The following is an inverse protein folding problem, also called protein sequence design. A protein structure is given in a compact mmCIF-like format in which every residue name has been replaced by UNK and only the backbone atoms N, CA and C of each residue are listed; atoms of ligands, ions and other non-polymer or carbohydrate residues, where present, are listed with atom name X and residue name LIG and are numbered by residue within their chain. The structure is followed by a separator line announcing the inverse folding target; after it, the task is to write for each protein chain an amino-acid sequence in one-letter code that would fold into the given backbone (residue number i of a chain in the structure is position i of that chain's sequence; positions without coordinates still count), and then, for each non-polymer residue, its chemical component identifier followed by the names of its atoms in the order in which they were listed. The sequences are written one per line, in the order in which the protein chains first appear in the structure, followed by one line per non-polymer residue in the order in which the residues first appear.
data_IF_880654411647
#
_entry.id   IF_880654411647
#
_cell.length_a   1.000
_cell.length_b   1.000
_cell.length_c   1.000
_cell.angle_alpha   90.00
_cell.angle_beta   90.00
_cell.angle_gamma   90.00
#
_symmetry.space_group_name_H-M   'P 1'
#
loop_
_entity.id
_entity.type
_entity.pdbx_description
1 polymer ?
#
# COMPACT_ATOMS: atom_id res chain seq x y z
N UNK A 1 8.03 35.58 -74.88
CA UNK A 1 8.79 34.16 -74.27
C UNK A 1 10.02 34.94 -73.46
N UNK A 2 9.95 35.16 -72.35
CA UNK A 2 11.19 35.65 -71.60
C UNK A 2 11.60 34.71 -70.80
N UNK A 3 12.79 34.09 -70.81
CA UNK A 3 13.57 33.38 -70.01
C UNK A 3 14.02 33.33 -68.85
N UNK A 4 13.94 32.99 -67.69
CA UNK A 4 14.25 33.68 -66.56
C UNK A 4 15.07 32.69 -66.37
N UNK A 5 16.35 32.48 -65.69
CA UNK A 5 17.25 31.32 -65.45
C UNK A 5 17.65 31.88 -64.30
N UNK A 6 17.30 31.36 -62.77
CA UNK A 6 17.70 31.74 -61.84
C UNK A 6 18.82 30.66 -61.64
N UNK A 7 19.66 31.16 -61.22
CA UNK A 7 21.05 30.95 -60.43
C UNK A 7 21.09 30.93 -59.42
N UNK A 8 20.76 29.68 -58.29
CA UNK A 8 20.76 29.62 -57.05
C UNK A 8 22.71 29.45 -56.25
N UNK A 9 22.71 30.46 -56.37
CA UNK A 9 24.44 30.12 -54.64
C UNK A 9 24.13 29.44 -53.87
N UNK A 10 24.83 28.36 -54.32
CA UNK A 10 25.07 27.60 -52.50
C UNK A 10 26.18 28.13 -52.17
N UNK A 11 25.74 28.65 -50.50
CA UNK A 11 26.40 29.33 -49.98
C UNK A 11 26.93 27.84 -48.62
N UNK A 12 27.52 27.74 -48.75
CA UNK A 12 28.43 26.33 -47.65
C UNK A 12 28.81 27.15 -46.69
N UNK A 13 28.11 27.31 -45.38
CA UNK A 13 28.68 27.52 -44.52
C UNK A 13 29.66 26.35 -43.55
N UNK A 14 30.62 26.45 -43.60
CA UNK A 14 31.76 25.62 -42.51
C UNK A 14 31.50 25.69 -41.24
N UNK A 15 30.36 24.80 -40.60
CA UNK A 15 30.54 25.27 -38.85
C UNK A 15 31.76 24.29 -38.70
N UNK A 16 33.12 24.77 -38.41
CA UNK A 16 34.10 24.05 -37.45
C UNK A 16 33.59 24.43 -35.76
N UNK A 17 32.57 23.62 -35.81
CA UNK A 17 32.44 23.34 -34.08
C UNK A 17 33.57 22.16 -33.31
N UNK A 18 33.96 23.09 -32.83
CA UNK A 18 34.93 22.59 -31.68
C UNK A 18 34.66 21.32 -30.71
N UNK A 19 35.18 20.18 -30.91
CA UNK A 19 34.92 18.80 -29.88
C UNK A 19 36.01 19.39 -29.04
N UNK A 20 34.54 19.76 -27.97
CA UNK A 20 34.31 20.44 -26.40
C UNK A 20 34.90 18.59 -25.87
N UNK A 21 35.52 18.66 -24.83
CA UNK A 21 36.17 17.23 -24.61
C UNK A 21 34.79 17.23 -23.69
N UNK A 22 34.72 15.62 -23.08
CA UNK A 22 33.66 15.37 -22.15
C UNK A 22 33.99 16.32 -20.81
N UNK A 23 32.80 17.17 -20.32
CA UNK A 23 33.40 18.01 -19.06
C UNK A 23 33.20 16.63 -18.31
N UNK A 24 34.18 16.56 -17.51
CA UNK A 24 33.93 15.67 -16.09
C UNK A 24 32.54 16.26 -15.08
N UNK A 25 31.67 15.35 -15.32
CA UNK A 25 30.46 15.73 -14.35
C UNK A 25 30.79 15.29 -13.01
N UNK A 26 32.01 16.56 -12.41
CA UNK A 26 31.87 16.45 -10.81
C UNK A 26 30.40 15.68 -10.20
N UNK A 27 30.63 15.02 -9.75
CA UNK A 27 29.35 14.27 -8.79
C UNK A 27 29.52 15.49 -7.24
N UNK A 28 28.26 15.90 -8.21
CA UNK A 28 27.49 16.95 -7.09
C UNK A 28 26.88 16.10 -5.92
N UNK A 29 26.95 17.00 -4.30
CA UNK A 29 27.38 16.39 -3.81
C UNK A 29 25.80 15.47 -3.20
N UNK A 30 25.84 14.23 -3.41
CA UNK A 30 24.97 13.38 -2.54
C UNK A 30 25.17 13.63 -1.31
N UNK A 31 23.87 14.37 -0.99
CA UNK A 31 23.39 14.86 0.38
C UNK A 31 23.09 13.18 0.81
N UNK A 32 24.07 12.42 1.41
CA UNK A 32 23.51 11.32 2.21
C UNK A 32 22.57 11.93 3.00
N UNK A 33 21.26 11.86 2.77
CA UNK A 33 20.11 11.92 3.80
C UNK A 33 20.45 10.94 4.54
N UNK A 34 20.97 10.97 5.90
CA UNK A 34 20.69 10.45 7.22
C UNK A 34 19.88 9.91 7.42
N UNK A 35 19.47 8.29 6.84
CA UNK A 35 18.54 7.20 7.15
C UNK A 35 17.72 7.09 8.57
N UNK A 36 17.83 7.89 8.82
CA UNK A 36 17.72 8.41 10.83
C UNK A 36 16.45 8.99 11.42
N UNK A 37 15.74 9.47 9.92
CA UNK A 37 14.03 9.41 10.75
C UNK A 37 12.90 8.58 10.00
N UNK A 38 13.07 7.67 11.04
CA UNK A 38 12.93 6.12 10.75
C UNK A 38 11.73 6.18 11.05
N UNK A 39 10.94 6.52 9.64
CA UNK A 39 10.03 5.71 8.58
C UNK A 39 10.15 4.67 7.77
N UNK A 40 10.84 3.82 8.31
CA UNK A 40 10.82 2.80 7.64
C UNK A 40 9.61 2.37 6.76
N UNK A 41 9.44 2.51 5.80
CA UNK A 41 8.58 1.97 4.92
C UNK A 41 8.27 0.60 4.79
N UNK A 42 6.94 0.09 5.65
CA UNK A 42 6.91 -1.40 6.00
C UNK A 42 6.80 -1.97 5.01
N UNK A 43 7.45 -2.92 4.24
CA UNK A 43 7.23 -3.98 3.41
C UNK A 43 7.72 -3.82 1.98
N UNK A 44 8.31 -2.64 1.79
CA UNK A 44 9.15 -2.15 0.98
C UNK A 44 10.84 -2.83 0.48
N UNK A 45 11.17 -3.55 -0.39
CA UNK A 45 12.21 -4.10 -0.31
C UNK A 45 13.27 -2.76 -1.07
N UNK A 46 14.18 -2.17 -0.51
CA UNK A 46 15.01 -1.15 -0.87
C UNK A 46 16.38 -2.26 -2.13
N UNK A 47 15.63 -3.73 -2.01
CA UNK A 47 16.69 -4.42 -3.60
C UNK A 47 16.85 -3.76 -4.80
N UNK A 48 17.46 -3.60 -5.53
CA UNK A 48 17.32 -2.97 -7.00
C UNK A 48 16.19 -3.66 -7.90
N UNK A 49 15.29 -2.90 -8.47
CA UNK A 49 14.50 -3.12 -9.26
C UNK A 49 14.88 -3.31 -10.93
N UNK A 50 14.29 -4.54 -11.78
CA UNK A 50 15.37 -4.58 -12.75
C UNK A 50 14.61 -3.03 -13.66
N UNK A 51 15.75 -2.34 -14.64
CA UNK A 51 14.83 -1.68 -15.66
C UNK A 51 13.93 -1.61 -16.41
N UNK A 52 12.84 -0.72 -16.72
CA UNK A 52 11.43 -0.58 -17.29
C UNK A 52 10.60 -1.46 -16.41
N UNK A 53 11.12 -1.98 -14.74
CA UNK A 53 10.02 -2.29 -14.14
C UNK A 53 9.99 -1.57 -12.71
N UNK A 54 8.58 -2.20 -11.62
CA UNK A 54 8.42 -1.44 -10.39
C UNK A 54 7.44 -2.17 -9.86
N UNK A 55 7.41 -2.05 -8.80
CA UNK A 55 6.90 -2.70 -7.38
C UNK A 55 5.86 -1.40 -7.12
N UNK A 56 4.72 -1.67 -7.22
CA UNK A 56 3.54 -0.75 -6.23
C UNK A 56 2.76 -1.60 -5.04
N UNK A 57 3.00 -1.04 -4.16
CA UNK A 57 1.74 -1.37 -2.97
C UNK A 57 0.92 0.04 -2.37
N UNK A 58 -0.33 -0.37 -2.22
CA UNK A 58 -1.09 0.39 -1.95
C UNK A 58 -2.01 0.01 -0.89
N UNK A 59 -1.80 0.70 0.46
CA UNK A 59 -2.15 0.92 1.57
C UNK A 59 -3.15 1.53 1.57
N UNK A 60 -3.70 1.71 2.97
CA UNK A 60 -5.15 2.49 3.11
C UNK A 60 -4.52 3.55 4.84
N UNK A 61 -4.48 4.98 4.18
CA UNK A 61 -4.47 5.76 5.06
C UNK A 61 -5.94 7.00 5.59
N UNK A 62 -6.12 6.10 7.08
CA UNK A 62 -7.39 6.83 7.79
C UNK A 62 -6.75 8.71 8.15
N UNK A 63 -7.73 9.70 7.45
CA UNK A 63 -7.72 10.74 7.87
C UNK A 63 -8.48 11.05 9.52
N UNK A 64 -8.07 11.94 10.15
CA UNK A 64 -9.05 12.66 11.27
C UNK A 64 -10.51 12.66 11.38
N UNK A 65 -10.77 13.14 10.13
CA UNK A 65 -12.05 12.95 9.50
C UNK A 65 -12.96 12.34 9.22
N UNK A 66 -12.37 10.99 9.62
CA UNK A 66 -13.28 9.60 9.10
C UNK A 66 -12.78 9.38 7.46
N UNK A 67 -12.80 10.16 7.08
CA UNK A 67 -12.48 9.77 5.53
C UNK A 67 -10.95 8.90 5.32
N UNK A 68 -10.60 7.96 4.54
CA UNK A 68 -9.62 7.56 4.06
C UNK A 68 -9.11 7.54 2.93
N UNK A 69 -8.06 8.16 2.82
CA UNK A 69 -7.22 8.05 1.57
C UNK A 69 -6.18 6.84 1.14
N UNK A 70 -6.05 6.57 -0.39
CA UNK A 70 -4.71 5.33 -0.55
C UNK A 70 -3.64 6.21 -0.56
N UNK A 71 -3.17 5.42 0.43
CA UNK A 71 -1.31 5.19 0.40
C UNK A 71 -0.45 4.55 -0.84
N UNK A 72 0.46 5.67 -1.40
CA UNK A 72 1.63 4.52 -2.66
C UNK A 72 2.76 4.74 -1.84
N UNK A 73 3.52 3.22 -2.22
CA UNK A 73 4.42 3.02 -1.72
C UNK A 73 5.13 2.47 -3.87
N UNK A 74 5.36 3.26 -4.19
CA UNK A 74 6.31 2.82 -5.87
C UNK A 74 7.64 2.69 -5.46
N UNK A 75 8.28 1.78 -6.37
CA UNK A 75 9.62 1.14 -6.17
C UNK A 75 9.68 1.06 -8.06
N UNK A 76 10.67 1.83 -8.54
CA UNK A 76 10.65 2.35 -9.79
C UNK A 76 12.28 1.98 -10.45
N UNK A 77 12.22 0.80 -11.23
CA UNK A 77 14.16 0.51 -11.52
C UNK A 77 14.49 1.15 -12.43
N UNK A 78 13.74 2.65 -12.27
CA UNK A 78 14.83 3.74 -13.29
C UNK A 78 14.75 4.87 -12.21
N UNK A 79 16.12 5.80 -12.37
CA UNK A 79 15.88 7.10 -12.22
C UNK A 79 15.20 8.22 -13.00
N UNK A 80 14.20 9.41 -12.65
CA UNK A 80 13.24 10.19 -13.44
C UNK A 80 14.98 11.19 -13.68
N UNK A 81 14.99 11.49 -15.21
CA UNK A 81 15.93 12.39 -15.18
C UNK A 81 17.04 12.99 -15.02
N UNK A 82 17.95 11.77 -14.41
CA UNK A 82 19.09 11.73 -13.70
C UNK A 82 19.08 12.28 -12.67
N UNK A 83 17.92 11.81 -11.58
CA UNK A 83 17.66 12.19 -9.98
C UNK A 83 17.32 13.86 -10.43
N UNK A 84 16.50 14.52 -11.09
CA UNK A 84 15.77 15.86 -10.71
C UNK A 84 13.88 15.13 -10.64
N UNK A 85 13.92 13.88 -11.04
CA UNK A 85 12.34 14.25 -10.97
C UNK A 85 11.23 13.45 -9.88
N UNK A 86 11.66 14.01 -8.79
CA UNK A 86 10.97 13.71 -7.44
C UNK A 86 9.80 14.93 -7.83
N UNK A 87 10.02 16.52 -7.81
CA UNK A 87 9.53 17.30 -8.07
C UNK A 87 8.62 17.15 -9.71
N UNK A 88 8.99 16.70 -10.46
CA UNK A 88 8.19 16.45 -11.47
C UNK A 88 7.23 15.76 -11.31
N UNK A 89 7.00 14.71 -10.91
CA UNK A 89 6.36 13.77 -10.43
C UNK A 89 5.03 14.00 -9.09
N UNK A 90 5.68 14.52 -8.23
CA UNK A 90 4.90 15.85 -6.86
C UNK A 90 3.99 16.42 -8.13
N UNK A 91 4.58 17.22 -8.55
CA UNK A 91 3.95 18.78 -9.35
C UNK A 91 2.55 17.52 -10.47
N UNK A 92 3.07 16.94 -11.38
CA UNK A 92 1.83 15.96 -12.10
C UNK A 92 0.88 15.39 -11.20
N UNK A 93 1.37 14.56 -10.12
CA UNK A 93 0.18 14.64 -9.05
C UNK A 93 -0.51 15.72 -8.60
N UNK A 94 0.14 16.71 -8.30
CA UNK A 94 -0.60 17.59 -7.66
C UNK A 94 -1.57 18.29 -8.67
N UNK A 95 -0.93 18.16 -9.97
CA UNK A 95 -2.07 18.88 -11.56
C UNK A 95 -2.99 18.15 -11.12
N UNK A 96 -3.09 16.89 -11.37
CA UNK A 96 -4.11 15.96 -12.01
C UNK A 96 -5.13 16.31 -11.06
N UNK A 97 -4.65 16.14 -9.24
CA UNK A 97 -5.48 16.47 -7.92
C UNK A 97 -5.99 17.74 -8.12
N UNK A 98 -5.36 19.26 -8.71
CA UNK A 98 -6.20 19.95 -8.88
C UNK A 98 -7.15 20.08 -10.06
N UNK A 99 -6.73 19.53 -11.06
CA UNK A 99 -8.23 19.26 -12.20
C UNK A 99 -9.12 18.38 -11.51
N UNK A 100 -9.66 18.33 -10.33
CA UNK A 100 -10.41 17.92 -9.50
C UNK A 100 -10.81 16.18 -10.00
N UNK A 101 -9.82 15.56 -9.90
CA UNK A 101 -9.99 14.10 -10.32
C UNK A 101 -9.37 13.39 -8.97
N UNK A 102 -8.92 14.19 -8.02
CA UNK A 102 -8.47 13.23 -6.56
C UNK A 102 -7.97 14.41 -5.71
N UNK A 103 -8.35 14.21 -4.00
CA UNK A 103 -7.20 14.47 -3.35
C UNK A 103 -5.75 14.09 -3.15
N UNK A 104 -4.69 14.68 -3.14
CA UNK A 104 -3.49 14.47 -2.71
C UNK A 104 -2.76 15.44 -2.06
N UNK A 105 -2.75 14.71 -0.69
CA UNK A 105 -1.86 14.74 0.51
C UNK A 105 -0.85 14.93 0.20
N UNK A 106 -0.22 16.95 -0.36
CA UNK A 106 1.11 17.01 -0.82
C UNK A 106 2.31 16.58 0.54
N UNK A 107 1.46 16.57 1.38
CA UNK A 107 2.65 16.64 2.94
C UNK A 107 3.15 15.15 3.40
N UNK A 108 2.87 14.55 2.60
CA UNK A 108 2.99 12.72 2.39
C UNK A 108 3.80 12.35 1.66
N UNK A 109 4.33 13.34 0.46
CA UNK A 109 4.76 12.77 -0.41
C UNK A 109 6.47 12.95 -0.27
N UNK A 110 7.31 11.82 -0.53
CA UNK A 110 8.72 11.25 -0.07
C UNK A 110 8.98 10.78 -1.41
N UNK A 111 10.23 11.47 -2.01
CA UNK A 111 10.83 10.32 -3.35
C UNK A 111 12.35 10.21 -2.72
N UNK A 112 12.83 9.13 -2.92
CA UNK A 112 14.30 8.73 -3.13
C UNK A 112 14.27 8.48 -4.71
N UNK A 113 15.68 9.15 -5.18
CA UNK A 113 15.82 8.47 -5.95
C UNK A 113 17.60 8.36 -6.35
N UNK A 114 18.13 7.30 -6.41
CA UNK A 114 19.51 7.06 -6.38
C UNK A 114 20.46 7.95 -7.24
N UNK A 115 19.77 8.08 -8.81
CA UNK A 115 20.65 8.87 -9.82
C UNK A 115 21.26 7.45 -10.39
N UNK A 116 20.84 6.36 -9.81
CA UNK A 116 21.47 4.98 -10.71
C UNK A 116 20.79 3.82 -11.22
N UNK A 117 19.68 4.06 -10.93
CA UNK A 117 18.78 3.12 -11.53
C UNK A 117 17.27 2.64 -10.31
N UNK A 118 17.13 3.43 -9.30
CA UNK A 118 15.91 3.51 -8.37
C UNK A 118 15.13 4.39 -7.92
N UNK A 119 14.03 4.99 -8.04
CA UNK A 119 13.39 6.08 -8.00
C UNK A 119 12.54 5.73 -7.11
N UNK A 120 12.52 5.49 -5.66
CA UNK A 120 11.20 5.10 -4.47
C UNK A 120 10.45 6.85 -4.15
N UNK A 121 8.90 6.26 -4.40
CA UNK A 121 7.64 7.16 -4.09
C UNK A 121 7.28 7.15 -3.11
N UNK A 122 6.74 7.44 -1.91
CA UNK A 122 5.46 7.15 -1.03
C UNK A 122 4.85 8.63 -1.23
N UNK A 123 3.36 8.34 -1.18
CA UNK A 123 2.51 9.44 -1.00
C UNK A 123 0.82 9.08 -0.81
N UNK A 124 0.03 10.04 -0.11
CA UNK A 124 -1.39 9.86 -0.28
C UNK A 124 -2.26 10.37 -1.11
N UNK A 125 -2.57 9.86 -1.85
CA UNK A 125 -4.06 10.24 -2.65
C UNK A 125 -5.20 9.34 -3.12
N UNK A 126 -5.77 10.08 -4.01
CA UNK A 126 -7.09 9.42 -4.20
C UNK A 126 -8.13 9.05 -2.77
N UNK A 127 -9.25 8.43 -3.55
CA UNK A 127 -10.44 7.85 -1.64
C UNK A 127 -10.43 6.34 -2.36
N UNK A 128 -10.50 5.54 -1.26
CA UNK A 128 -10.60 4.35 -1.06
C UNK A 128 -11.81 3.82 -1.80
N UNK A 129 -12.70 4.40 -1.45
CA UNK A 129 -14.22 4.22 -1.89
C UNK A 129 -14.68 4.94 -3.51
N UNK A 130 -13.71 5.91 -4.24
CA UNK A 130 -13.67 5.95 -5.55
C UNK A 130 -12.56 5.38 -6.17
N UNK A 131 -13.02 4.68 -7.15
CA UNK A 131 -12.07 3.61 -7.78
C UNK A 131 -11.45 4.59 -8.91
N UNK A 132 -12.56 5.77 -10.05
CA UNK A 132 -12.10 6.27 -10.52
C UNK A 132 -11.05 7.66 -10.04
N UNK A 133 -10.97 8.25 -8.95
CA UNK A 133 -9.98 9.04 -8.73
C UNK A 133 -8.92 8.32 -8.34
N UNK A 134 -8.77 6.72 -8.03
CA UNK A 134 -7.60 6.09 -7.81
C UNK A 134 -7.07 5.80 -9.34
N UNK A 135 -7.58 5.41 -10.31
CA UNK A 135 -7.53 5.08 -11.50
C UNK A 135 -6.31 6.52 -12.44
N UNK A 136 -7.11 8.02 -12.04
CA UNK A 136 -6.16 8.78 -12.29
C UNK A 136 -4.73 8.77 -11.36
N UNK A 137 -4.80 8.34 -10.26
CA UNK A 137 -3.26 8.79 -9.59
C UNK A 137 -2.71 7.78 -10.73
N UNK A 138 -2.98 6.21 -11.16
CA UNK A 138 -2.20 6.04 -12.34
C UNK A 138 -1.67 6.25 -12.89
N UNK A 139 -3.17 7.22 -13.94
CA UNK A 139 -2.74 8.06 -15.26
C UNK A 139 -1.20 8.87 -14.94
N UNK A 140 -1.13 9.10 -13.72
CA UNK A 140 0.05 10.31 -13.53
C UNK A 140 1.15 9.87 -13.43
N UNK A 141 1.14 8.53 -12.47
CA UNK A 141 2.52 7.70 -12.93
C UNK A 141 2.58 7.19 -13.99
N UNK A 142 1.68 6.58 -15.15
CA UNK A 142 1.98 6.28 -16.41
C UNK A 142 2.14 7.58 -16.91
N UNK A 143 1.87 8.70 -17.29
CA UNK A 143 2.36 10.19 -18.13
C UNK A 143 3.49 10.42 -17.77
N UNK A 144 4.34 9.99 -16.45
CA UNK A 144 5.37 10.39 -16.05
C UNK A 144 6.56 9.61 -16.56
N UNK A 145 6.04 7.87 -16.20
CA UNK A 145 7.04 6.72 -16.99
C UNK A 145 6.10 6.27 -17.78
N UNK A 146 6.34 6.50 -19.27
CA UNK A 146 5.47 5.96 -20.36
C UNK A 146 5.78 4.25 -20.88
N UNK A 147 6.79 4.47 -19.98
CA UNK A 147 7.68 2.83 -20.72
C UNK A 147 7.49 2.07 -19.16
N UNK A 148 6.65 2.24 -18.32
CA UNK A 148 6.14 1.24 -16.89
C UNK A 148 4.50 1.41 -17.06
N UNK A 149 4.33 -0.41 -17.19
CA UNK A 149 2.76 -0.49 -17.71
C UNK A 149 2.40 0.11 -16.42
N UNK A 150 2.18 0.51 -15.66
CA UNK A 150 1.48 0.79 -14.38
C UNK A 150 0.12 0.21 -14.57
N UNK A 151 -1.02 0.66 -15.74
CA UNK A 151 -2.11 0.11 -15.83
C UNK A 151 -2.08 -1.38 -15.96
N UNK A 152 -1.14 -1.58 -17.68
CA UNK A 152 -1.83 -2.81 -18.60
C UNK A 152 -1.20 -3.86 -17.77
N UNK A 153 0.08 -3.82 -16.72
CA UNK A 153 0.33 -5.41 -16.31
C UNK A 153 -0.39 -5.22 -14.62
N UNK A 154 -0.67 -3.98 -14.38
CA UNK A 154 -1.38 -4.25 -13.02
C UNK A 154 -0.46 -3.85 -12.21
N UNK A 155 0.93 -3.15 -12.46
CA UNK A 155 2.10 -3.03 -11.02
C UNK A 155 1.16 -2.40 -9.84
N UNK A 156 0.34 -1.55 -10.45
CA UNK A 156 -0.46 -0.46 -9.22
C UNK A 156 -1.71 -0.89 -9.35
N UNK A 157 -2.43 -2.12 -8.93
CA UNK A 157 -3.51 -2.59 -8.57
C UNK A 157 -4.22 -2.46 -7.45
N UNK A 158 -5.23 -1.66 -8.01
CA UNK A 158 -6.93 -1.54 -6.39
C UNK A 158 -7.10 -2.81 -6.47
N UNK A 159 -7.26 -3.71 -5.70
CA UNK A 159 -7.96 -4.25 -5.36
C UNK A 159 -9.41 -4.17 -5.31
N UNK A 160 -10.05 -4.24 -5.71
CA UNK A 160 -11.44 -3.56 -6.11
C UNK A 160 -12.42 -4.34 -5.20
N UNK A 161 -11.94 -5.84 -4.69
CA UNK A 161 -12.31 -6.01 -3.55
C UNK A 161 -11.54 -5.90 -1.71
N UNK A 162 -12.51 -5.13 -0.95
CA UNK A 162 -11.58 -5.44 0.62
C UNK A 162 -12.15 -6.80 0.58
N UNK A 163 -12.64 -7.75 -0.44
CA UNK A 163 -12.94 -9.29 -0.19
C UNK A 163 -12.02 -10.21 -0.49
N UNK A 164 -10.46 -9.86 -0.97
CA UNK A 164 -10.09 -10.90 -1.42
C UNK A 164 -8.07 -10.17 -0.73
N UNK A 165 -8.17 -10.81 0.71
CA UNK A 165 -6.93 -10.28 1.28
C UNK A 165 -5.54 -11.05 0.12
N UNK A 166 -4.67 -10.96 -0.90
CA UNK A 166 -3.79 -11.65 -0.43
C UNK A 166 -3.16 -11.53 0.51
N UNK A 167 -2.13 -12.56 0.83
CA UNK A 167 -1.83 -12.35 1.96
C UNK A 167 -0.64 -11.81 1.96
N UNK A 168 -0.67 -10.22 2.15
CA UNK A 168 0.72 -9.28 2.44
C UNK A 168 1.07 -10.00 3.72
N UNK A 169 2.43 -10.89 3.06
CA UNK A 169 3.03 -11.38 4.78
C UNK A 169 3.31 -9.72 5.59
N UNK A 170 2.15 -9.73 6.52
CA UNK A 170 2.60 -8.77 7.75
C UNK A 170 3.36 -8.65 8.09
N UNK A 171 4.21 -7.94 8.30
CA UNK A 171 5.52 -8.16 9.00
C UNK A 171 5.29 -8.86 10.13
N UNK A 172 6.00 -10.06 10.24
CA UNK A 172 6.32 -10.95 11.42
C UNK A 172 7.22 -9.82 12.80
N UNK A 173 6.54 -9.55 13.13
CA UNK A 173 6.43 -9.79 14.59
C UNK A 173 5.89 -10.94 14.83
N UNK A 174 7.46 -11.52 15.15
CA UNK A 174 7.19 -13.27 15.33
C UNK A 174 5.96 -13.01 16.19
N UNK A 175 5.59 -14.13 15.81
CA UNK A 175 4.31 -14.49 16.65
C UNK A 175 5.26 -15.53 17.67
N UNK A 176 5.01 -14.65 18.79
CA UNK A 176 5.58 -15.57 20.22
C UNK A 176 4.55 -16.94 19.79
N UNK A 177 4.81 -17.87 19.45
CA UNK A 177 4.44 -19.17 20.22
C UNK A 177 4.47 -19.01 21.13
N UNK A 178 3.43 -18.10 22.25
CA UNK A 178 3.43 -18.39 23.29
C UNK A 178 2.12 -19.48 23.96
N UNK A 179 1.22 -19.97 22.99
CA UNK A 179 0.36 -20.87 23.52
C UNK A 179 0.31 -22.05 22.07
N UNK A 180 1.05 -22.94 22.43
CA UNK A 180 1.00 -24.51 21.24
C UNK A 180 -0.44 -24.95 20.25
N UNK A 181 -0.17 -25.89 20.31
CA UNK A 181 -1.10 -26.27 19.63
C UNK A 181 -2.87 -26.05 20.75
N UNK A 182 -3.78 -25.74 20.07
CA UNK A 182 -5.12 -25.70 20.81
C UNK A 182 -5.74 -27.02 20.87
N UNK A 183 -6.00 -27.34 21.76
CA UNK A 183 -7.22 -28.62 21.99
C UNK A 183 -8.13 -28.50 21.19
N UNK A 184 -8.53 -29.69 20.66
CA UNK A 184 -9.94 -29.36 19.38
C UNK A 184 -10.59 -29.39 20.74
N UNK A 185 -11.82 -28.26 20.15
CA UNK A 185 -13.26 -28.03 20.39
C UNK A 185 -12.81 -26.82 21.49
N UNK A 186 -11.83 -26.32 20.77
CA UNK A 186 -11.61 -25.09 21.96
C UNK A 186 -11.09 -24.20 21.32
N UNK A 187 -11.45 -23.07 21.94
CA UNK A 187 -10.80 -21.04 21.28
C UNK A 187 -10.32 -20.38 22.18
N UNK A 188 -9.73 -19.66 21.85
CA UNK A 188 -8.92 -18.59 22.14
C UNK A 188 -8.93 -16.99 21.40
N UNK A 189 -9.68 -16.19 22.67
CA UNK A 189 -9.63 -14.89 21.73
C UNK A 189 -8.38 -14.25 22.54
N UNK A 190 -7.81 -12.80 21.78
CA UNK A 190 -6.94 -12.52 22.43
C UNK A 190 -6.92 -10.74 21.79
N UNK A 191 -6.83 -10.07 22.39
CA UNK A 191 -7.11 -8.04 22.30
C UNK A 191 -6.32 -8.04 22.71
N UNK A 192 -5.75 -6.56 21.29
CA UNK A 192 -4.46 -5.61 21.54
C UNK A 192 -5.14 -4.45 20.84
N UNK A 193 -4.51 -3.57 21.38
CA UNK A 193 -4.92 -2.12 20.84
C UNK A 193 -3.95 -2.03 20.07
N UNK A 194 -4.40 -1.62 18.86
CA UNK A 194 -3.40 -1.54 17.78
C UNK A 194 -3.05 -0.12 18.10
N UNK A 195 -1.62 0.47 18.29
CA UNK A 195 -1.51 1.94 18.78
C UNK A 195 -1.15 2.49 17.28
N UNK A 196 -2.21 2.96 17.69
CA UNK A 196 -1.98 4.43 16.24
C UNK A 196 -0.93 5.24 17.02
N UNK A 197 0.05 6.30 16.07
CA UNK A 197 0.86 6.77 16.02
C UNK A 197 0.48 8.48 16.51
N UNK A 198 0.15 8.49 17.87
CA UNK A 198 -0.16 9.62 18.04
C UNK A 198 -1.02 10.82 18.42
N UNK A 199 -1.76 10.72 19.42
CA UNK A 199 -3.07 11.73 19.75
C UNK A 199 -4.07 11.31 20.94
N UNK A 200 -3.67 12.23 21.97
CA UNK A 200 -4.52 12.36 22.87
C UNK A 200 -6.40 11.32 23.26
N UNK A 201 -6.83 11.60 21.96
CA UNK A 201 -8.37 10.69 21.62
C UNK A 201 -8.52 9.61 21.07
N UNK A 202 -7.43 8.78 21.16
CA UNK A 202 -7.07 7.55 20.12
C UNK A 202 -8.35 6.63 20.84
N UNK A 203 -9.54 6.77 20.14
CA UNK A 203 -10.55 5.34 19.77
C UNK A 203 -10.26 4.59 19.72
N UNK A 204 -8.82 4.16 19.05
CA UNK A 204 -8.14 2.79 18.95
C UNK A 204 -8.87 1.67 18.32
N UNK A 205 -8.73 1.42 16.92
CA UNK A 205 -8.17 0.20 16.39
C UNK A 205 -8.10 -0.47 17.57
N UNK A 206 -9.00 -1.86 17.62
CA UNK A 206 -8.39 -2.95 18.47
C UNK A 206 -8.04 -3.93 17.54
N UNK A 207 -7.08 -4.73 17.53
CA UNK A 207 -6.71 -6.17 16.99
C UNK A 207 -7.15 -6.85 17.42
N UNK A 208 -8.30 -8.23 17.06
CA UNK A 208 -9.11 -9.17 17.71
C UNK A 208 -7.80 -10.31 16.98
N UNK A 209 -7.55 -11.37 17.39
CA UNK A 209 -7.12 -12.01 17.50
C UNK A 209 -7.85 -13.80 17.34
N UNK A 210 -8.67 -14.70 17.30
CA UNK A 210 -9.41 -16.00 17.72
C UNK A 210 -8.41 -16.90 16.98
N UNK A 211 -7.90 -18.04 17.99
CA UNK A 211 -7.71 -19.25 17.39
C UNK A 211 -8.57 -20.21 17.84
N UNK A 212 -8.84 -21.40 17.01
CA UNK A 212 -9.73 -22.21 17.30
C UNK A 212 -9.37 -23.58 16.62
N UNK A 213 -9.62 -24.58 17.84
CA UNK A 213 -9.12 -25.56 17.71
C UNK A 213 -10.65 -26.69 16.85
N UNK A 214 -10.82 -26.19 15.92
CA UNK A 214 -11.15 -26.97 15.05
C UNK A 214 -11.62 -26.48 13.07
N UNK A 215 -11.18 -26.90 12.62
CA UNK A 215 -11.03 -26.64 10.84
C UNK A 215 -13.14 -26.20 11.24
N UNK A 216 -13.05 -24.58 9.83
CA UNK A 216 -14.62 -24.68 9.49
C UNK A 216 -15.24 -25.83 9.04
N UNK A 217 -16.54 -26.32 10.27
CA UNK A 217 -17.41 -26.79 9.60
C UNK A 217 -17.68 -27.04 8.57
N UNK A 218 -17.96 -27.75 7.45
CA UNK A 218 -18.43 -28.27 6.26
C UNK A 218 -17.43 -27.59 4.86
N UNK A 219 -16.00 -27.26 4.87
CA UNK A 219 -14.97 -27.21 4.10
C UNK A 219 -15.32 -25.66 3.06
N UNK A 220 -15.86 -24.80 3.82
CA UNK A 220 -16.39 -23.57 3.37
C UNK A 220 -15.13 -22.45 3.49
N UNK A 221 -14.05 -23.19 4.92
CA UNK A 221 -13.51 -21.84 4.59
C UNK A 221 -13.69 -20.27 5.64
N UNK A 222 -12.61 -19.64 5.81
CA UNK A 222 -12.85 -18.15 5.83
C UNK A 222 -13.62 -17.34 6.00
N UNK A 223 -14.54 -17.75 4.40
CA UNK A 223 -15.00 -17.25 3.71
C UNK A 223 -16.98 -17.18 4.77
N UNK A 224 -17.40 -17.85 5.61
CA UNK A 224 -18.73 -17.59 5.58
C UNK A 224 -18.43 -17.32 7.24
N UNK A 225 -17.12 -17.65 7.97
CA UNK A 225 -16.92 -16.27 9.26
C UNK A 225 -16.92 -14.78 8.81
N UNK A 226 -15.95 -14.50 7.79
CA UNK A 226 -16.24 -13.45 7.76
C UNK A 226 -17.64 -12.40 7.53
N UNK A 227 -18.37 -13.38 6.54
CA UNK A 227 -20.20 -12.56 6.18
C UNK A 227 -20.39 -12.51 7.72
N UNK A 228 -20.25 -13.48 8.34
CA UNK A 228 -21.08 -13.54 9.89
C UNK A 228 -20.55 -12.14 10.73
N UNK A 229 -19.51 -12.32 10.71
CA UNK A 229 -18.88 -10.72 11.50
C UNK A 229 -18.98 -9.77 10.59
N UNK A 230 -19.00 -9.43 9.60
CA UNK A 230 -19.36 -8.50 8.96
C UNK A 230 -21.10 -7.84 8.84
N UNK A 231 -21.87 -9.06 9.15
CA UNK A 231 -23.27 -9.56 9.53
C UNK A 231 -23.28 -8.64 10.46
N UNK A 232 -22.75 -8.73 11.66
CA UNK A 232 -23.03 -8.33 13.25
C UNK A 232 -22.18 -7.38 13.88
N UNK A 233 -20.96 -6.82 13.21
CA UNK A 233 -20.09 -5.77 13.01
C UNK A 233 -20.58 -4.67 12.59
N UNK A 234 -21.38 -3.65 12.61
CA UNK A 234 -22.03 -2.50 11.88
C UNK A 234 -20.93 -1.75 11.65
N UNK A 235 -20.11 -1.48 12.13
CA UNK A 235 -19.08 -0.65 11.67
C UNK A 235 -18.38 -1.54 10.85
N UNK A 236 -17.99 -2.75 10.88
CA UNK A 236 -17.26 -3.37 9.69
C UNK A 236 -16.09 -3.82 10.71
N UNK A 237 -15.51 -4.81 9.65
CA UNK A 237 -14.35 -5.28 10.59
C UNK A 237 -12.92 -4.88 9.36
N UNK A 238 -11.85 -4.60 9.77
CA UNK A 238 -10.85 -4.16 8.91
C UNK A 238 -9.78 -5.07 9.04
N UNK A 239 -8.50 -5.08 7.80
CA UNK A 239 -7.49 -6.66 8.10
C UNK A 239 -7.77 -7.65 8.13
N UNK A 240 -9.01 -8.26 8.15
CA UNK A 240 -9.31 -9.83 7.92
C UNK A 240 -8.26 -10.84 7.71
N UNK A 241 -7.72 -11.61 8.21
CA UNK A 241 -7.21 -12.43 7.66
C UNK A 241 -7.64 -14.15 8.58
N UNK A 242 -7.35 -14.97 7.43
CA UNK A 242 -8.24 -16.18 8.02
C UNK A 242 -7.12 -17.44 7.68
N UNK A 243 -6.50 -18.25 8.50
CA UNK A 243 -5.61 -19.04 7.96
C UNK A 243 -6.67 -20.45 8.72
N UNK A 244 -6.67 -21.48 7.64
CA UNK A 244 -7.29 -22.70 8.38
C UNK A 244 -6.21 -23.43 7.83
N UNK A 245 -5.54 -24.38 8.68
CA UNK A 245 -4.72 -25.32 8.32
C UNK A 245 -5.18 -26.24 7.86
N UNK A 246 -6.37 -27.00 7.42
CA UNK A 246 -7.25 -28.08 7.10
C UNK A 246 -6.96 -29.61 8.13
N UNK A 247 -6.01 -29.21 9.64
CA UNK A 247 -6.31 -30.11 10.28
C UNK A 247 -6.62 -30.24 11.56
N UNK A 248 -7.96 -28.94 11.41
CA UNK A 248 -8.80 -28.90 12.71
C UNK A 248 -8.46 -27.45 13.61
N UNK A 249 -7.36 -26.63 13.21
CA UNK A 249 -6.79 -25.42 13.55
C UNK A 249 -7.43 -23.94 12.41
N UNK A 250 -7.99 -23.44 12.68
CA UNK A 250 -8.45 -21.96 12.25
C UNK A 250 -7.80 -20.61 13.28
N UNK A 251 -7.07 -20.04 12.41
CA UNK A 251 -6.43 -18.61 13.05
C UNK A 251 -6.88 -17.22 12.44
N UNK A 252 -7.86 -16.27 13.09
CA UNK A 252 -8.49 -15.47 12.88
C UNK A 252 -7.87 -14.23 13.33
N UNK A 253 -7.67 -13.38 12.29
CA UNK A 253 -7.16 -12.06 12.60
C UNK A 253 -7.91 -10.77 11.93
N UNK A 254 -8.48 -9.46 12.63
CA UNK A 254 -9.34 -8.57 12.30
C UNK A 254 -9.08 -7.90 12.87
N UNK A 255 -9.21 -6.44 12.72
CA UNK A 255 -9.37 -5.05 13.39
C UNK A 255 -10.91 -4.36 13.47
N UNK A 256 -10.88 -4.14 14.34
CA UNK A 256 -11.90 -3.45 14.66
C UNK A 256 -12.11 -2.03 15.71
N UNK A 257 -13.47 -1.27 15.09
CA UNK A 257 -13.20 0.08 16.03
C UNK A 257 -14.14 -0.17 17.18
N UNK A 258 -13.13 0.26 18.45
CA UNK A 258 -13.54 0.44 19.97
C UNK A 258 -14.13 -1.14 19.99
N UNK A 259 -12.87 -2.12 20.29
CA UNK A 259 -13.95 -3.66 20.41
C UNK A 259 -14.43 -3.83 21.94
N UNK A 260 -13.90 -2.76 22.61
CA UNK A 260 -14.36 -3.09 23.82
C UNK A 260 -15.92 -2.56 24.46
N UNK A 261 -16.09 -1.46 23.24
CA UNK A 261 -17.79 -1.30 23.03
C UNK A 261 -18.64 -2.37 22.50
N UNK A 262 -18.30 -2.98 21.35
CA UNK A 262 -18.62 -4.54 20.73
C UNK A 262 -18.26 -5.64 20.54
N UNK A 263 -17.59 -5.41 22.44
CA UNK A 263 -17.08 -7.19 22.49
C UNK A 263 -18.06 -8.52 22.06
N UNK A 264 -19.28 -7.88 22.49
CA UNK A 264 -20.74 -9.13 22.69
C UNK A 264 -20.92 -9.42 21.36
N UNK A 265 -20.88 -8.47 20.50
CA UNK A 265 -21.32 -8.72 19.08
C UNK A 265 -20.11 -9.55 18.35
N UNK A 266 -19.06 -9.46 19.12
CA UNK A 266 -17.74 -9.94 18.18
C UNK A 266 -17.38 -11.49 18.89
N UNK A 267 -17.92 -11.59 19.88
CA UNK A 267 -18.26 -13.06 20.48
C UNK A 267 -19.45 -13.63 19.90
N UNK A 268 -20.68 -12.96 19.84
CA UNK A 268 -21.73 -13.94 19.37
C UNK A 268 -21.61 -13.71 17.75
N UNK A 269 -20.85 -13.21 17.00
CA UNK A 269 -20.25 -13.20 16.02
C UNK A 269 -19.53 -14.78 15.72
N UNK A 270 -18.73 -15.20 16.65
CA UNK A 270 -17.72 -15.93 16.84
C UNK A 270 -18.62 -16.88 16.98
N UNK A 271 -19.65 -17.15 18.11
CA UNK A 271 -20.40 -18.28 18.66
C UNK A 271 -21.21 -18.84 17.07
N UNK A 272 -21.78 -18.06 16.72
CA UNK A 272 -22.14 -17.54 15.63
C UNK A 272 -21.82 -18.85 14.48
N UNK A 273 -20.51 -18.16 14.06
CA UNK A 273 -19.67 -18.79 13.11
C UNK A 273 -19.33 -20.66 13.73
N UNK A 274 -18.91 -20.42 14.63
CA UNK A 274 -18.10 -21.91 16.04
C UNK A 274 -19.58 -22.32 16.85
N UNK A 275 -20.64 -22.81 16.24
CA UNK A 275 -22.08 -23.10 17.02
C UNK A 275 -21.49 -23.72 18.34
N UNK A 276 -20.82 -25.13 18.44
CA UNK A 276 -20.37 -25.69 19.14
C UNK A 276 -19.06 -25.79 19.95
N UNK A 277 -18.68 -24.86 19.71
CA UNK A 277 -17.44 -24.14 20.39
C UNK A 277 -17.43 -23.24 21.32
N UNK A 278 -17.27 -23.49 22.49
CA UNK A 278 -17.56 -22.35 23.78
C UNK A 278 -16.25 -20.97 23.51
N UNK A 279 -16.56 -20.17 22.97
CA UNK A 279 -15.21 -18.95 23.39
C UNK A 279 -15.35 -18.79 24.67
N UNK A 280 -14.22 -19.70 25.10
CA UNK A 280 -13.85 -19.57 26.75
C UNK A 280 -13.47 -17.60 27.02
N UNK A 281 -14.05 -16.86 27.99
CA UNK A 281 -13.93 -15.54 28.17
C UNK A 281 -13.12 -15.29 29.22
N UNK A 282 -11.84 -16.38 29.09
CA UNK A 282 -10.66 -16.34 29.97
C UNK A 282 -9.55 -15.77 29.22
N UNK A 283 -9.62 -14.63 29.67
CA UNK A 283 -8.57 -12.92 29.53
C UNK A 283 -8.46 -12.27 28.45
N UNK A 284 -9.00 -11.33 29.06
CA UNK A 284 -8.79 -9.95 28.28
C UNK A 284 -8.14 -9.63 29.28
N UNK A 285 -6.84 -8.78 29.26
CA UNK A 285 -6.50 -8.28 30.21
C UNK A 285 -6.72 -6.80 31.21
N UNK A 286 -7.54 -7.21 32.13
CA UNK A 286 -7.14 -5.93 32.88
C UNK A 286 -5.63 -6.04 33.51
#
# INVERSE_FOLDING_TARGET
MINFMLTFAIALIGITGSLAAPVAVTSTNITTINARDDYQLPGLSLEPIEADNAKCSVGVLMNDDTSATRSYNVHIGRPYAEGSGCEYIRDTIAQKASDGAFEFKSGTYKCLDDGSGNTFLTFAAGDVFNLENNADVIDALQQRYPMIPFKDNGICRFESNPGRTRSIPINSHTLTTRDGPIDHNTALCSYSRVSGTGGSLDLGMDKCEARVGRDYINGAGCAPIRQTLQSLIPDGISAYSCVDDGYGYTQLAFNVWNARAIYYDINTALQKAYQDIPFIHDHICG
#
